data_IF_051963914870
#
_entry.id   IF_051963914870
#
_cell.length_a   1.000
_cell.length_b   1.000
_cell.length_c   1.000
_cell.angle_alpha   90.00
_cell.angle_beta   90.00
_cell.angle_gamma   90.00
#
_symmetry.space_group_name_H-M   'P 1'
#
loop_
_entity.id
_entity.type
_entity.pdbx_description
1 polymer ?
#
# COMPACT_ATOMS: atom_id res chain seq x y z
N UNK A 1 -34.59 -8.92 -26.57
CA UNK A 1 -32.63 -8.96 -26.00
C UNK A 1 -32.98 -8.16 -25.20
N UNK A 2 -32.49 -8.76 -23.97
CA UNK A 2 -32.28 -8.69 -22.62
C UNK A 2 -30.64 -8.26 -22.32
N UNK A 3 -30.45 -6.80 -22.29
CA UNK A 3 -28.98 -6.05 -22.11
C UNK A 3 -28.56 -6.49 -20.80
N UNK A 4 -27.43 -7.68 -20.97
CA UNK A 4 -26.60 -8.09 -19.89
C UNK A 4 -26.23 -6.87 -19.04
N UNK A 5 -26.49 -5.70 -17.89
CA UNK A 5 -25.70 -5.14 -17.29
C UNK A 5 -24.55 -5.79 -16.88
N UNK A 6 -23.28 -5.27 -17.45
CA UNK A 6 -21.82 -5.77 -17.22
C UNK A 6 -21.48 -5.06 -15.74
N UNK A 7 -20.96 -6.11 -14.80
CA UNK A 7 -19.86 -6.15 -14.32
C UNK A 7 -20.03 -4.17 -13.65
N UNK A 8 -19.86 -4.40 -12.44
CA UNK A 8 -20.21 -2.80 -11.74
C UNK A 8 -18.42 -2.50 -12.33
N UNK A 9 -18.33 -1.11 -12.41
CA UNK A 9 -17.03 -0.54 -13.04
C UNK A 9 -16.40 -0.35 -11.98
N UNK A 10 -15.12 -0.65 -11.80
CA UNK A 10 -14.04 -0.36 -10.66
C UNK A 10 -13.55 1.14 -11.19
N UNK A 11 -13.44 1.95 -10.49
CA UNK A 11 -12.88 3.40 -10.73
C UNK A 11 -12.36 3.55 -11.31
N UNK A 12 -11.83 4.08 -12.88
CA UNK A 12 -11.22 4.24 -13.26
C UNK A 12 -10.32 5.70 -12.47
N UNK A 13 -9.54 5.88 -11.52
CA UNK A 13 -8.82 6.34 -10.90
C UNK A 13 -9.15 6.39 -9.10
N UNK A 14 -7.95 6.40 -8.48
CA UNK A 14 -7.94 6.44 -7.11
C UNK A 14 -8.25 7.45 -6.37
N UNK A 15 -8.53 7.84 -5.49
CA UNK A 15 -8.57 8.85 -4.18
C UNK A 15 -7.32 8.78 -3.26
N UNK A 16 -6.66 7.74 -3.79
CA UNK A 16 -4.96 8.14 -3.13
C UNK A 16 -4.12 8.80 -3.52
N UNK A 17 -3.77 10.14 -3.01
CA UNK A 17 -2.87 10.73 -3.76
C UNK A 17 -1.47 10.55 -4.40
N UNK A 18 -1.06 9.08 -3.97
CA UNK A 18 0.57 8.75 -4.32
C UNK A 18 0.21 7.40 -5.06
N UNK A 19 -0.94 7.17 -5.97
CA UNK A 19 -1.82 5.93 -7.08
C UNK A 19 -2.54 6.95 -7.57
N UNK A 20 -2.33 5.85 -8.42
CA UNK A 20 -3.18 6.00 -9.74
C UNK A 20 -4.37 5.66 -9.74
N UNK A 21 -4.36 3.99 -9.57
CA UNK A 21 -5.12 3.08 -9.57
C UNK A 21 -4.89 2.40 -7.98
N UNK A 22 -6.18 1.32 -7.75
CA UNK A 22 -5.98 0.15 -7.09
C UNK A 22 -6.49 -1.25 -7.63
N UNK A 23 -5.75 -2.05 -7.01
CA UNK A 23 -5.97 -3.16 -7.63
C UNK A 23 -5.90 -4.07 -6.55
N UNK A 24 -7.03 -5.06 -6.34
CA UNK A 24 -7.79 -5.71 -4.96
C UNK A 24 -7.88 -7.31 -5.77
N UNK A 25 -6.94 -7.85 -6.00
CA UNK A 25 -7.27 -9.28 -6.28
C UNK A 25 -7.60 -10.54 -4.75
N UNK A 26 -7.40 -9.68 -3.83
CA UNK A 26 -7.29 -10.26 -2.32
C UNK A 26 -8.60 -9.12 -1.72
N UNK A 27 -9.18 -9.32 -0.97
CA UNK A 27 -10.45 -8.45 0.23
C UNK A 27 -10.13 -9.49 1.62
N UNK A 28 -10.49 -8.44 2.25
CA UNK A 28 -10.23 -8.93 3.27
C UNK A 28 -9.08 -8.72 4.13
N UNK A 29 -8.65 -9.08 5.46
CA UNK A 29 -7.56 -8.80 6.32
C UNK A 29 -7.68 -9.26 7.86
N UNK A 30 -6.98 -9.90 8.50
CA UNK A 30 -7.35 -9.54 10.00
C UNK A 30 -5.78 -8.37 10.68
N UNK A 31 -6.29 -8.11 11.47
CA UNK A 31 -5.60 -7.34 12.52
C UNK A 31 -4.30 -7.79 13.09
N UNK A 32 -3.11 -7.39 13.06
CA UNK A 32 -1.97 -7.38 13.76
C UNK A 32 -1.54 -6.23 14.69
N UNK A 33 -1.87 -4.99 14.17
CA UNK A 33 -1.00 -4.26 15.13
C UNK A 33 -2.13 -2.89 15.30
N UNK A 34 -1.81 -2.46 16.46
CA UNK A 34 -2.54 -0.86 17.06
C UNK A 34 -3.08 -0.28 15.40
N UNK A 35 -2.20 -0.47 14.39
CA UNK A 35 -2.37 0.59 13.40
C UNK A 35 -3.65 -0.45 12.39
N UNK A 36 -3.83 -1.23 13.21
CA UNK A 36 -4.78 -1.60 12.36
C UNK A 36 -6.87 -1.76 12.92
N UNK A 37 -6.91 -0.81 14.20
CA UNK A 37 -7.70 -0.85 15.09
C UNK A 37 -8.54 -0.14 14.30
N UNK A 38 -8.43 1.20 13.81
CA UNK A 38 -8.77 1.70 13.04
C UNK A 38 -9.17 1.98 11.34
N UNK A 39 -8.89 0.87 10.80
CA UNK A 39 -8.91 0.54 9.94
C UNK A 39 -10.09 0.76 8.91
N UNK A 40 -9.49 1.87 7.57
CA UNK A 40 -10.67 2.17 6.49
C UNK A 40 -11.45 1.06 5.83
N UNK A 41 -10.45 -0.16 5.30
CA UNK A 41 -10.80 -0.88 4.56
C UNK A 41 -11.91 -1.93 5.13
N UNK A 42 -11.66 -2.28 6.78
CA UNK A 42 -12.48 -2.68 7.05
C UNK A 42 -13.75 -2.20 7.39
N UNK A 43 -13.85 -0.99 8.28
CA UNK A 43 -15.19 -0.39 8.12
C UNK A 43 -15.88 0.05 6.90
N UNK A 44 -14.95 0.09 6.17
CA UNK A 44 -15.96 0.02 4.06
C UNK A 44 -16.44 -1.03 4.46
N UNK A 45 -15.49 -2.47 4.47
CA UNK A 45 -16.24 -3.47 4.08
C UNK A 45 -17.79 -4.01 4.32
N UNK A 46 -17.51 -3.81 6.00
CA UNK A 46 -18.38 -4.47 6.63
C UNK A 46 -19.47 -3.89 6.54
N UNK A 47 -20.23 -2.66 6.44
CA UNK A 47 -21.16 -1.87 5.43
C UNK A 47 -22.09 -2.48 4.88
N UNK A 48 -21.50 -3.81 4.50
CA UNK A 48 -21.79 -4.22 3.06
C UNK A 48 -22.14 -5.72 3.65
N UNK A 49 -21.71 -6.20 4.70
CA UNK A 49 -21.75 -7.70 5.16
C UNK A 49 -23.18 -7.70 4.90
N UNK A 50 -23.37 -9.15 4.71
CA UNK A 50 -25.06 -9.62 4.53
C UNK A 50 -25.67 -9.29 3.07
N UNK A 51 -25.02 -7.97 2.39
CA UNK A 51 -25.89 -7.55 0.59
C UNK A 51 -25.85 -8.40 -0.16
N UNK A 52 -26.73 -9.18 -0.62
CA UNK A 52 -26.10 -10.49 -1.35
C UNK A 52 -26.11 -9.49 -2.88
N UNK A 53 -25.15 -10.71 -3.61
CA UNK A 53 -24.41 -9.99 -4.53
C UNK A 53 -22.92 -9.04 -4.64
N UNK A 54 -23.12 -8.16 -3.53
CA UNK A 54 -22.41 -7.36 -3.09
C UNK A 54 -20.67 -7.80 -3.02
N UNK A 55 -19.72 -7.41 -4.01
CA UNK A 55 -18.38 -7.49 -3.64
C UNK A 55 -17.85 -7.67 -2.62
N UNK A 56 -18.62 -6.71 -1.38
CA UNK A 56 -18.27 -7.00 0.22
C UNK A 56 -19.00 -7.84 1.13
N UNK A 57 -19.94 -8.67 0.61
CA UNK A 57 -21.45 -9.37 0.83
C UNK A 57 -20.50 -10.44 2.71
N UNK A 58 -18.88 -10.83 1.70
CA UNK A 58 -18.35 -11.26 3.38
C UNK A 58 -17.56 -10.63 4.45
N UNK A 59 -18.24 -9.01 4.45
CA UNK A 59 -17.70 -7.63 4.83
C UNK A 59 -16.00 -8.07 4.30
N UNK A 60 -15.11 -7.53 5.92
CA UNK A 60 -13.62 -8.05 5.96
C UNK A 60 -13.27 -9.01 6.16
N UNK A 61 -13.91 -10.47 5.91
CA UNK A 61 -13.28 -11.55 5.70
C UNK A 61 -12.23 -11.91 4.28
N UNK A 62 -11.51 -12.63 4.74
CA UNK A 62 -10.72 -12.76 3.72
C UNK A 62 -11.23 -13.50 2.58
N UNK A 63 -10.88 -13.07 1.40
CA UNK A 63 -11.84 -13.65 0.22
C UNK A 63 -10.81 -13.34 -1.06
N UNK A 64 -10.19 -14.32 -1.77
CA UNK A 64 -10.01 -14.43 -2.74
C UNK A 64 -10.68 -14.23 -4.01
N UNK A 65 -9.88 -13.30 -4.63
CA UNK A 65 -10.81 -12.52 -6.21
C UNK A 65 -10.02 -13.28 -7.55
N UNK A 66 -10.58 -14.60 -7.65
CA UNK A 66 -9.34 -15.03 -8.72
C UNK A 66 -9.38 -14.17 -10.53
N UNK A 67 -10.75 -14.36 -10.22
CA UNK A 67 -11.19 -13.68 -11.64
C UNK A 67 -10.80 -11.79 -11.84
N UNK A 68 -9.91 -10.98 -10.85
CA UNK A 68 -9.52 -10.16 -10.72
C UNK A 68 -8.18 -9.81 -11.02
N UNK A 69 -7.14 -11.26 -11.34
CA UNK A 69 -6.21 -11.44 -11.57
C UNK A 69 -5.05 -10.75 -12.51
N UNK A 70 -6.31 -11.21 -13.70
CA UNK A 70 -5.63 -10.48 -14.78
C UNK A 70 -5.61 -9.16 -15.44
N UNK A 71 -6.33 -8.65 -14.50
CA UNK A 71 -7.01 -6.98 -14.78
C UNK A 71 -5.87 -6.11 -15.01
N UNK A 72 -5.06 -5.63 -14.52
CA UNK A 72 -3.71 -5.00 -14.49
C UNK A 72 -3.72 -4.90 -16.50
N UNK A 73 -3.51 -6.68 -16.70
CA UNK A 73 -3.10 -6.64 -18.30
C UNK A 73 -3.96 -5.99 -19.26
N UNK A 74 -5.38 -5.86 -18.89
CA UNK A 74 -6.38 -4.86 -19.81
C UNK A 74 -6.39 -3.65 -19.45
N UNK A 75 -5.30 -2.86 -18.89
CA UNK A 75 -4.96 -1.23 -18.71
C UNK A 75 -4.01 -1.09 -19.93
N UNK A 76 -4.23 -0.59 -20.68
CA UNK A 76 -3.46 0.37 -21.77
C UNK A 76 -2.26 0.93 -21.24
N UNK A 77 -2.99 2.09 -20.84
CA UNK A 77 -2.37 3.29 -20.37
C UNK A 77 -1.35 2.90 -18.96
N UNK A 78 0.12 3.09 -18.95
CA UNK A 78 0.74 3.26 -17.59
C UNK A 78 0.14 3.71 -16.59
N UNK A 79 -0.10 2.85 -15.58
CA UNK A 79 -0.44 3.46 -14.13
C UNK A 79 0.80 3.29 -13.06
N UNK A 80 0.87 3.74 -12.33
CA UNK A 80 1.06 3.82 -10.71
C UNK A 80 -0.28 2.89 -10.15
N UNK A 81 0.20 1.62 -9.78
CA UNK A 81 -1.40 0.86 -8.98
C UNK A 81 -0.91 0.10 -7.74
N UNK A 82 -1.61 0.77 -6.66
CA UNK A 82 -1.62 0.18 -5.31
C UNK A 82 -2.56 -1.44 -5.21
N UNK A 83 -1.69 -2.20 -4.88
CA UNK A 83 -2.10 -3.78 -4.78
C UNK A 83 -2.47 -3.55 -3.34
N UNK A 84 -3.77 -4.21 -3.52
CA UNK A 84 -4.47 -4.72 -2.18
C UNK A 84 -4.56 -3.74 -1.41
N UNK A 85 -5.31 -2.48 -1.53
CA UNK A 85 -6.08 -0.96 -0.76
C UNK A 85 -6.97 -1.67 0.45
N UNK A 86 -7.53 -3.07 0.00
CA UNK A 86 -8.55 -3.62 0.74
C UNK A 86 -8.08 -4.86 1.54
N UNK A 87 -6.77 -5.26 1.62
CA UNK A 87 -6.31 -6.64 2.47
C UNK A 87 -5.09 -5.99 2.55
N UNK A 88 -3.99 -7.15 2.51
CA UNK A 88 -2.81 -7.54 2.81
C UNK A 88 -2.49 -8.67 2.00
N UNK A 89 -1.14 -8.54 0.58
CA UNK A 89 -1.26 -9.65 0.15
C UNK A 89 -0.59 -10.94 0.65
N UNK A 90 0.59 -10.68 1.48
CA UNK A 90 1.21 -11.68 2.57
C UNK A 90 0.16 -12.21 3.40
N UNK A 91 -1.03 -12.02 3.81
CA UNK A 91 -2.09 -12.52 4.84
C UNK A 91 -1.72 -14.23 4.78
N UNK A 92 -1.46 -14.49 5.76
CA UNK A 92 -1.02 -15.71 6.13
C UNK A 92 -1.64 -17.11 5.74
N UNK A 93 -3.21 -16.66 5.33
CA UNK A 93 -3.99 -18.04 4.69
C UNK A 93 -4.26 -17.21 3.14
N UNK A 94 -3.43 -16.61 2.64
CA UNK A 94 -3.01 -16.59 1.03
C UNK A 94 -1.97 -18.01 0.77
N UNK A 95 -2.41 -18.68 -0.39
CA UNK A 95 -1.89 -19.97 -0.57
C UNK A 95 -0.82 -19.29 -1.20
N UNK A 96 0.00 -20.07 -1.38
CA UNK A 96 1.57 -19.39 -1.82
C UNK A 96 1.36 -19.46 -3.85
N UNK A 97 0.82 -20.21 -4.28
CA UNK A 97 0.73 -20.18 -5.71
C UNK A 97 -1.05 -19.03 -6.23
N UNK A 98 -1.72 -18.59 -5.39
CA UNK A 98 -2.25 -17.41 -5.23
C UNK A 98 -1.28 -16.23 -5.73
N UNK A 99 -0.48 -16.28 -4.74
CA UNK A 99 0.37 -14.83 -4.62
C UNK A 99 1.30 -14.92 -5.65
N UNK A 100 1.82 -16.29 -6.03
CA UNK A 100 2.28 -16.58 -7.66
C UNK A 100 1.29 -15.94 -8.60
N UNK A 101 0.89 -16.10 -8.95
CA UNK A 101 -0.20 -15.53 -10.41
C UNK A 101 -0.31 -14.35 -9.82
N UNK A 102 -0.72 -13.40 -8.90
CA UNK A 102 -0.35 -12.20 -8.34
C UNK A 102 1.10 -11.35 -9.23
N UNK A 103 2.26 -11.91 -8.56
CA UNK A 103 3.42 -11.80 -8.82
C UNK A 103 3.47 -11.71 -10.41
N UNK A 104 3.03 -13.33 -10.81
CA UNK A 104 2.95 -13.28 -12.61
C UNK A 104 2.32 -12.38 -13.12
N UNK A 105 1.51 -11.68 -12.68
CA UNK A 105 0.42 -10.63 -13.43
C UNK A 105 0.97 -9.32 -13.74
N UNK A 106 1.51 -8.86 -12.59
CA UNK A 106 2.57 -7.90 -12.01
C UNK A 106 3.49 -7.84 -13.24
N UNK A 107 4.45 -8.87 -13.45
CA UNK A 107 5.77 -9.06 -13.89
C UNK A 107 5.08 -8.97 -15.58
N UNK A 108 3.86 -9.38 -16.04
CA UNK A 108 3.67 -9.29 -17.68
C UNK A 108 3.26 -8.41 -17.76
N UNK A 109 2.98 -7.10 -17.15
CA UNK A 109 1.81 -5.78 -16.60
C UNK A 109 3.02 -4.95 -16.69
N UNK A 110 4.37 -5.31 -17.17
CA UNK A 110 5.51 -4.33 -17.32
C UNK A 110 5.48 -2.64 -17.33
N UNK A 111 4.41 -2.28 -18.46
CA UNK A 111 4.41 -0.73 -18.19
C UNK A 111 3.75 -0.32 -17.21
N UNK A 112 2.84 -0.87 -16.06
CA UNK A 112 2.61 -0.06 -14.92
C UNK A 112 3.75 -0.05 -13.98
N UNK A 113 3.58 0.55 -12.54
CA UNK A 113 4.61 0.62 -11.87
C UNK A 113 3.39 -0.14 -10.55
N UNK A 114 4.30 -1.19 -10.10
CA UNK A 114 3.17 -1.66 -8.86
C UNK A 114 3.68 -1.54 -7.65
N UNK A 115 2.62 -0.92 -6.46
CA UNK A 115 2.81 -0.93 -5.18
C UNK A 115 2.74 -1.42 -4.52
N UNK A 116 3.08 -2.57 -3.41
CA UNK A 116 2.83 -3.36 -3.19
C UNK A 116 2.93 -3.44 -1.33
N UNK A 117 2.35 -3.44 -0.97
CA UNK A 117 2.38 -2.62 0.78
C UNK A 117 1.81 -3.76 1.55
N UNK A 118 2.74 -4.04 2.76
CA UNK A 118 2.15 -5.36 3.74
C UNK A 118 2.77 -4.61 5.14
N UNK A 119 1.94 -5.08 6.22
CA UNK A 119 2.05 -4.83 7.49
C UNK A 119 2.57 -6.62 7.93
N UNK A 120 2.70 -7.49 7.31
CA UNK A 120 3.68 -9.00 7.04
C UNK A 120 5.09 -9.27 6.83
N UNK A 121 5.48 -8.14 6.89
CA UNK A 121 7.19 -7.97 6.76
C UNK A 121 7.72 -9.60 6.43
N UNK A 122 8.05 -9.99 7.92
CA UNK A 122 8.46 -11.33 7.77
C UNK A 122 8.21 -12.47 6.49
N UNK A 123 6.59 -12.78 6.07
CA UNK A 123 5.98 -13.25 5.27
C UNK A 123 6.51 -12.87 3.63
N UNK A 124 6.59 -11.58 3.56
CA UNK A 124 7.00 -10.93 2.80
C UNK A 124 8.38 -11.36 1.80
N UNK A 125 8.95 -11.26 2.86
CA UNK A 125 10.44 -11.51 3.36
C UNK A 125 11.04 -12.72 2.48
N UNK A 126 10.21 -13.54 3.27
CA UNK A 126 10.12 -15.28 2.83
C UNK A 126 9.77 -15.69 1.53
N UNK A 127 8.14 -14.87 1.40
CA UNK A 127 8.16 -15.04 -0.13
C UNK A 127 9.41 -14.59 -1.84
N UNK A 128 9.42 -13.24 -0.76
CA UNK A 128 10.77 -12.73 -1.88
C UNK A 128 11.86 -13.18 -2.26
N UNK A 129 12.52 -13.84 -1.07
CA UNK A 129 13.54 -14.34 -0.87
C UNK A 129 13.67 -15.96 -1.52
N UNK A 130 12.05 -16.51 -1.57
CA UNK A 130 11.79 -18.11 -2.66
C UNK A 130 11.58 -17.17 -4.01
N UNK A 131 11.04 -16.29 -4.41
CA UNK A 131 10.13 -15.94 -6.01
C UNK A 131 11.84 -15.58 -6.62
N UNK A 132 12.79 -14.64 -5.74
CA UNK A 132 13.73 -14.26 -6.24
C UNK A 132 14.85 -14.53 -5.98
N UNK A 133 15.25 -15.76 -6.28
CA UNK A 133 16.34 -16.66 -5.32
C UNK A 133 17.50 -16.49 -6.16
N UNK A 134 16.90 -16.62 -7.54
CA UNK A 134 18.23 -16.38 -8.58
C UNK A 134 17.95 -15.43 -9.85
N UNK A 135 17.28 -14.27 -9.38
CA UNK A 135 17.37 -13.19 -10.13
C UNK A 135 16.79 -12.25 -9.52
N UNK A 136 17.13 -10.86 -10.11
CA UNK A 136 16.71 -9.88 -9.67
C UNK A 136 15.12 -9.01 -9.96
N UNK A 137 14.35 -8.78 -8.90
CA UNK A 137 12.85 -8.23 -8.74
C UNK A 137 12.76 -7.28 -9.98
N UNK A 138 11.78 -7.15 -11.08
CA UNK A 138 11.41 -5.91 -11.89
C UNK A 138 11.75 -4.76 -11.12
N UNK A 139 12.42 -3.87 -11.43
CA UNK A 139 11.97 -1.89 -11.25
C UNK A 139 11.21 -1.99 -11.31
N UNK A 140 9.93 -1.93 -12.12
CA UNK A 140 8.31 -1.31 -11.81
C UNK A 140 7.41 -2.14 -10.58
N UNK A 141 8.38 -3.48 -9.81
CA UNK A 141 7.77 -3.82 -9.07
C UNK A 141 8.47 -2.87 -7.48
N UNK A 142 7.43 -2.13 -7.13
CA UNK A 142 7.82 -1.70 -5.73
C UNK A 142 7.32 -2.17 -4.18
N UNK A 143 8.02 -2.24 -3.83
CA UNK A 143 7.69 -3.07 -2.74
C UNK A 143 7.88 -2.57 -1.06
N UNK A 144 7.23 -2.42 0.11
CA UNK A 144 6.82 -1.32 1.20
C UNK A 144 6.11 -2.08 2.26
N UNK A 145 6.62 -1.40 3.17
CA UNK A 145 6.19 -1.99 4.56
C UNK A 145 5.01 -0.71 5.17
N UNK A 146 4.13 -1.28 6.11
CA UNK A 146 3.90 -0.49 6.88
C UNK A 146 4.68 -0.22 7.99
N UNK A 147 4.95 1.17 8.71
CA UNK A 147 5.23 1.69 10.11
C UNK A 147 4.82 2.80 10.51
N UNK A 148 4.15 1.88 12.11
CA UNK A 148 2.73 2.92 13.05
C UNK A 148 3.94 4.08 13.82
N UNK A 149 4.29 2.91 14.67
CA UNK A 149 5.51 4.00 15.79
C UNK A 149 6.68 2.87 15.39
N UNK A 150 7.39 3.27 17.08
CA UNK A 150 8.65 2.63 17.18
C UNK A 150 8.50 1.16 17.11
N UNK A 151 7.45 0.41 17.60
CA UNK A 151 6.95 -1.28 18.08
C UNK A 151 7.31 -1.47 16.41
N UNK A 152 7.00 -0.97 15.23
CA UNK A 152 7.10 -1.94 14.34
C UNK A 152 8.00 -1.15 13.29
N UNK A 153 9.33 -0.89 13.98
CA UNK A 153 10.39 -0.59 13.16
C UNK A 153 10.80 -1.89 12.80
N UNK A 154 10.69 -3.06 13.30
CA UNK A 154 11.52 -4.56 12.39
C UNK A 154 11.30 -4.20 11.09
N UNK A 155 10.25 -3.51 10.89
CA UNK A 155 9.16 -3.75 9.54
C UNK A 155 10.19 -3.54 8.39
N UNK A 156 11.14 -2.48 8.85
CA UNK A 156 12.08 -1.83 7.97
C UNK A 156 13.01 -2.66 7.47
N UNK A 157 13.74 -3.51 8.63
CA UNK A 157 14.77 -4.42 8.57
C UNK A 157 14.42 -5.66 7.85
N UNK A 158 13.52 -5.93 7.65
CA UNK A 158 12.96 -6.83 6.80
C UNK A 158 12.64 -6.85 4.91
N UNK A 159 12.05 -5.37 4.85
CA UNK A 159 12.11 -4.84 3.81
C UNK A 159 13.41 -4.80 3.10
N UNK A 160 14.36 -4.19 4.02
CA UNK A 160 15.77 -3.88 3.57
C UNK A 160 17.02 -5.20 2.86
N UNK A 161 16.04 -6.19 3.98
CA UNK A 161 16.75 -7.61 3.61
C UNK A 161 16.42 -8.64 2.51
N UNK A 162 14.96 -7.70 1.59
CA UNK A 162 14.36 -8.52 1.39
C UNK A 162 14.66 -8.04 -0.48
N UNK A 163 14.71 -9.33 -1.37
CA UNK A 163 15.12 -8.58 -2.41
C UNK A 163 14.27 -7.40 -3.14
N UNK A 164 14.34 -6.15 -3.49
CA UNK A 164 13.86 -5.41 -4.22
C UNK A 164 14.24 -4.39 -4.87
N UNK A 165 13.78 -3.95 -6.46
CA UNK A 165 14.90 -2.94 -6.73
C UNK A 165 13.87 -1.41 -6.17
N UNK A 166 13.13 -1.58 -5.97
CA UNK A 166 12.40 -0.01 -5.47
C UNK A 166 11.76 -0.35 -3.67
N UNK A 167 12.29 0.52 -3.08
CA UNK A 167 11.47 -0.17 -1.24
C UNK A 167 11.22 1.31 -1.04
N UNK A 168 10.02 0.95 -0.52
CA UNK A 168 9.32 2.25 0.44
C UNK A 168 8.92 2.19 1.57
N UNK A 169 8.57 2.51 2.54
CA UNK A 169 7.85 3.03 3.75
C UNK A 169 6.76 3.61 3.75
N UNK A 170 5.71 3.05 4.00
CA UNK A 170 4.23 4.08 4.53
C UNK A 170 4.11 3.87 5.59
N UNK A 171 4.30 4.96 6.34
CA UNK A 171 4.65 5.49 7.74
C UNK A 171 3.34 6.17 8.01
N UNK A 172 2.23 5.00 8.00
CA UNK A 172 0.44 5.31 8.41
C UNK A 172 0.13 4.08 8.78
N UNK A 173 -1.17 4.37 9.66
CA UNK A 173 -0.83 5.74 10.19
C UNK A 173 0.23 5.97 11.48
N UNK A 174 0.43 7.06 11.67
CA UNK A 174 1.20 7.56 12.53
C UNK A 174 0.56 7.62 13.77
N UNK A 175 0.69 6.89 14.60
CA UNK A 175 0.04 7.26 15.86
C UNK A 175 1.02 6.89 17.30
N UNK A 176 2.13 7.44 16.95
CA UNK A 176 3.23 7.45 17.94
C UNK A 176 4.62 7.63 17.31
N UNK A 177 5.72 8.30 18.00
CA UNK A 177 7.11 8.42 17.36
C UNK A 177 7.66 7.39 16.93
N UNK A 178 7.98 7.34 16.12
CA UNK A 178 8.86 6.26 15.02
C UNK A 178 10.36 6.23 16.14
N UNK A 179 10.78 7.50 15.86
CA UNK A 179 12.40 7.65 16.07
C UNK A 179 13.26 7.42 15.04
N UNK A 180 14.09 7.17 15.17
CA UNK A 180 15.42 7.31 14.10
C UNK A 180 15.39 5.90 13.42
N UNK A 181 15.31 6.24 12.16
CA UNK A 181 14.94 5.32 10.95
C UNK A 181 16.47 5.21 10.18
N UNK A 182 16.24 3.87 9.86
CA UNK A 182 17.55 3.63 9.16
C UNK A 182 17.33 3.40 7.74
N UNK A 183 17.25 4.60 6.67
CA UNK A 183 16.99 4.53 5.45
C UNK A 183 17.29 4.47 4.61
N UNK A 184 18.74 3.73 4.59
CA UNK A 184 19.78 3.08 3.71
C UNK A 184 18.91 2.02 2.53
N UNK A 185 18.96 1.99 1.86
CA UNK A 185 18.50 1.40 0.70
C UNK A 185 16.81 1.70 0.70
N UNK A 186 15.90 2.45 1.34
CA UNK A 186 15.38 2.98 0.84
C UNK A 186 14.51 4.37 0.19
N UNK A 187 13.90 3.86 -1.13
CA UNK A 187 13.56 4.85 -1.66
C UNK A 187 12.64 5.88 -2.01
N UNK A 188 11.67 5.96 -0.87
CA UNK A 188 10.41 6.60 -0.70
C UNK A 188 9.82 6.73 0.45
N UNK A 189 9.50 7.42 1.02
CA UNK A 189 9.02 7.48 2.45
C UNK A 189 7.47 8.03 2.21
N UNK A 190 6.54 7.55 2.69
CA UNK A 190 4.93 8.15 2.62
C UNK A 190 4.59 8.23 4.23
N UNK A 191 4.21 9.29 4.37
CA UNK A 191 3.61 9.44 5.69
C UNK A 191 2.23 10.01 6.11
N UNK A 192 1.71 9.85 7.41
CA UNK A 192 0.32 10.29 7.41
C UNK A 192 -0.67 9.82 8.41
N UNK A 193 -1.31 10.40 8.89
CA UNK A 193 -2.22 10.31 10.33
C UNK A 193 -3.66 9.42 10.02
N UNK A 194 -4.10 8.90 10.67
CA UNK A 194 -5.10 7.82 10.72
C UNK A 194 -6.36 8.87 10.35
N UNK A 195 -7.10 7.99 9.59
CA UNK A 195 -8.47 9.10 9.13
C UNK A 195 -10.14 8.09 9.29
N UNK A 196 -10.94 8.43 9.55
CA UNK A 196 -12.35 8.13 9.69
C UNK A 196 -12.77 8.39 11.19
N UNK A 197 -14.00 7.54 11.95
CA UNK A 197 -14.27 8.08 13.15
C UNK A 197 -13.17 7.21 13.99
N UNK A 198 -13.24 7.98 15.17
CA UNK A 198 -12.58 7.19 15.92
C UNK A 198 -10.57 7.20 15.40
N UNK A 199 -10.56 8.24 14.17
CA UNK A 199 -9.21 8.32 14.11
C UNK A 199 -8.05 8.95 15.72
N UNK A 200 -7.22 9.04 15.73
CA UNK A 200 -6.40 9.18 16.88
C UNK A 200 -5.55 10.31 16.48
N UNK A 201 -5.38 11.14 17.03
CA UNK A 201 -4.40 12.48 16.61
C UNK A 201 -3.12 12.20 16.62
N UNK A 202 -2.52 12.56 15.25
CA UNK A 202 -0.97 12.68 14.95
C UNK A 202 -0.69 14.07 15.60
N UNK A 203 0.69 13.72 16.41
CA UNK A 203 1.35 14.75 16.91
C UNK A 203 2.60 15.44 15.60
N UNK A 204 2.49 16.91 15.78
CA UNK A 204 2.91 17.33 14.23
C UNK A 204 4.44 16.97 14.65
N UNK A 205 5.23 16.91 15.62
CA UNK A 205 6.55 16.56 15.46
C UNK A 205 7.16 15.15 15.53
N UNK A 206 6.04 14.55 15.37
CA UNK A 206 6.20 12.93 15.00
C UNK A 206 6.61 12.78 13.25
N UNK A 207 5.49 13.65 12.45
CA UNK A 207 5.67 13.77 10.90
C UNK A 207 7.01 14.64 10.59
N UNK A 208 7.41 15.97 11.46
CA UNK A 208 8.79 16.51 11.19
C UNK A 208 9.65 15.91 11.35
N UNK A 209 9.95 15.10 11.91
CA UNK A 209 10.93 14.13 12.85
C UNK A 209 10.90 13.09 11.38
N UNK A 210 9.99 12.40 11.16
CA UNK A 210 10.14 11.52 9.47
C UNK A 210 10.74 12.57 8.73
N UNK A 211 10.08 13.56 7.94
CA UNK A 211 10.80 14.77 7.09
C UNK A 211 12.01 15.03 7.28
N UNK A 212 12.45 15.15 8.13
CA UNK A 212 14.16 15.22 8.56
C UNK A 212 14.84 14.69 8.38
N UNK A 213 14.56 13.56 8.62
CA UNK A 213 15.27 12.45 8.71
C UNK A 213 15.38 11.95 7.07
N UNK A 214 14.31 12.05 6.54
CA UNK A 214 14.11 11.59 4.97
C UNK A 214 15.20 12.97 4.39
N UNK A 215 15.00 14.45 4.71
CA UNK A 215 15.93 15.24 3.96
C UNK A 215 17.48 15.44 4.10
N UNK A 216 17.79 15.19 5.34
CA UNK A 216 19.33 14.37 5.75
C UNK A 216 19.91 13.62 4.50
N UNK A 217 18.80 12.50 3.84
CA UNK A 217 19.47 11.27 3.63
C UNK A 217 19.28 11.44 1.93
N UNK A 218 18.53 12.28 1.88
CA UNK A 218 17.96 12.61 0.26
C UNK A 218 17.53 11.57 -0.57
N UNK A 219 16.41 11.03 0.96
CA UNK A 219 15.14 9.92 0.57
C UNK A 219 13.70 11.04 -0.17
N UNK A 220 13.07 10.77 -0.69
CA UNK A 220 11.94 11.62 -1.70
C UNK A 220 11.04 11.63 -0.65
N UNK A 221 10.04 12.54 -0.03
CA UNK A 221 9.26 12.41 1.42
C UNK A 221 7.63 12.55 0.49
N UNK A 222 6.71 12.23 1.28
CA UNK A 222 5.42 12.42 0.90
C UNK A 222 4.29 12.41 1.98
N UNK A 223 3.88 13.77 2.46
CA UNK A 223 2.72 13.96 3.15
C UNK A 223 1.59 13.97 2.91
N UNK A 224 1.36 12.76 3.27
CA UNK A 224 -0.34 12.39 2.73
C UNK A 224 -1.73 13.01 3.38
N UNK A 225 -1.36 13.14 4.96
CA UNK A 225 -2.71 13.99 5.89
C UNK A 225 -2.32 13.91 7.48
N UNK A 226 -2.66 14.45 7.20
CA UNK A 226 -2.84 14.78 8.68
C UNK A 226 -3.95 13.80 9.23
N UNK A 227 -4.94 13.54 8.36
CA UNK A 227 -6.23 12.53 9.48
C UNK A 227 -6.82 13.25 9.86
N UNK A 228 -7.61 12.46 10.95
CA UNK A 228 -9.33 13.15 11.19
C UNK A 228 -10.63 12.39 11.50
N UNK A 229 -11.37 13.04 11.48
CA UNK A 229 -12.99 12.09 11.25
C UNK A 229 -13.43 11.63 10.04
N UNK A 230 -13.29 12.58 9.55
CA UNK A 230 -13.64 12.53 7.68
C UNK A 230 -11.73 12.54 7.04
N UNK A 231 -11.78 11.27 6.13
CA UNK A 231 -10.85 11.24 4.90
C UNK A 231 -10.42 12.80 4.78
N UNK A 232 -9.42 13.13 4.83
CA UNK A 232 -8.64 14.29 4.37
C UNK A 232 -8.64 16.11 4.99
N UNK A 233 -9.75 15.39 6.36
CA UNK A 233 -10.43 16.88 6.98
C UNK A 233 -9.23 17.49 7.60
N UNK A 234 -8.29 16.78 7.69
CA UNK A 234 -6.86 17.79 8.21
C UNK A 234 -5.91 18.36 7.14
N UNK A 235 -6.34 18.44 5.91
CA UNK A 235 -5.28 18.82 4.98
C UNK A 235 -4.27 17.81 4.80
N UNK A 236 -2.95 19.19 3.95
CA UNK A 236 -1.87 18.09 3.95
C UNK A 236 -1.09 19.18 3.72
N UNK A 237 -0.76 20.21 4.42
CA UNK A 237 0.49 20.99 4.52
C UNK A 237 0.51 20.69 5.75
N UNK A 238 2.43 20.97 5.39
CA UNK A 238 3.30 20.84 6.72
C UNK A 238 4.50 21.47 6.72
N UNK A 239 4.54 22.48 7.64
CA UNK A 239 4.94 23.43 7.68
C UNK A 239 4.96 24.46 6.35
N UNK A 240 3.75 25.03 5.81
CA UNK A 240 3.56 25.87 5.15
C UNK A 240 3.70 25.44 3.35
N UNK A 241 3.77 24.07 3.19
CA UNK A 241 4.05 23.85 2.35
C UNK A 241 3.15 21.88 2.24
N UNK A 242 2.26 21.83 1.23
CA UNK A 242 2.50 20.15 0.55
C UNK A 242 3.82 19.28 0.28
N UNK A 243 4.06 18.54 0.78
CA UNK A 243 5.06 17.68 0.05
C UNK A 243 4.88 16.43 -0.72
N UNK A 244 4.98 16.31 -1.42
CA UNK A 244 4.90 15.33 -2.90
C UNK A 244 5.67 14.78 -3.88
N UNK A 245 6.97 14.82 -2.98
CA UNK A 245 7.93 13.74 -3.90
C UNK A 245 7.57 12.45 -3.92
N UNK A 246 8.36 12.06 -5.10
CA UNK A 246 8.28 10.81 -6.04
C UNK A 246 9.56 10.58 -6.01
N UNK A 247 9.67 8.44 -5.69
CA UNK A 247 11.20 8.56 -5.95
C UNK A 247 11.40 8.67 -8.20
N UNK A 248 12.47 9.18 -7.97
CA UNK A 248 12.74 9.26 -9.35
C UNK A 248 12.75 8.08 -10.34
N UNK A 249 11.79 7.42 -10.90
CA UNK A 249 12.52 6.60 -11.72
C UNK A 249 13.54 6.25 -12.56
N UNK A 250 14.14 4.85 -12.31
CA UNK A 250 14.87 5.29 -13.41
C UNK A 250 14.52 4.36 -14.32
N UNK A 251 14.27 4.93 -15.56
CA UNK A 251 13.77 4.50 -16.87
C UNK A 251 12.75 3.76 -16.94
N UNK A 252 11.62 3.80 -16.15
CA UNK A 252 10.37 2.82 -16.61
C UNK A 252 9.57 4.56 -17.41
N UNK A 253 9.46 4.55 -18.72
CA UNK A 253 8.84 5.15 -20.03
C UNK A 253 8.68 7.25 -19.41
N UNK A 254 9.64 7.74 -19.81
CA UNK A 254 9.19 8.89 -20.64
C UNK A 254 8.79 8.67 -22.35
N UNK A 255 8.05 8.74 -22.46
CA UNK A 255 7.59 8.32 -23.86
C UNK A 255 5.77 8.87 -23.87
#
# INVERSE_FOLDING_TARGET
MVCSKGICGMADGSSIEWTDATWNPITGCTKITAGCDNCYAARFAERFRGVAGHPFEQGFDLTLRPARISQPLAWRRPRMIFVNSMSDLFHKEVPRPFINRVFDTMEAADWHIFQVLTKRSPLMRAYLKYRYADRTPPAHLWLGVSVEDCSSKIRIEHLRRSPAAVRFLSVEPIIGPVGPINLGGIHWVIAGGESGPGARPMHIDWARDIRNQCAERGVPFFFKQWGGIRPKSGGRDLDGREWNELPTTMGVHAA
#
